data_IF_653676459996
#
_entry.id   IF_653676459996
#
_cell.length_a   1.000
_cell.length_b   1.000
_cell.length_c   1.000
_cell.angle_alpha   90.00
_cell.angle_beta   90.00
_cell.angle_gamma   90.00
#
_symmetry.space_group_name_H-M   'P 1'
#
loop_
_entity.id
_entity.type
_entity.pdbx_description
1 polymer ?
#
# COMPACT_ATOMS: atom_id res chain seq x y z
N UNK A 1 14.23 -13.00 30.12
CA UNK A 1 13.08 -11.77 29.52
C UNK A 1 13.32 -11.46 28.26
N UNK A 2 14.55 -11.08 27.76
CA UNK A 2 14.84 -10.31 26.67
C UNK A 2 14.52 -10.75 25.59
N UNK A 3 14.52 -12.49 25.36
CA UNK A 3 13.76 -13.37 24.27
C UNK A 3 12.22 -13.08 23.81
N UNK A 4 11.29 -12.70 24.85
CA UNK A 4 9.80 -12.75 24.41
C UNK A 4 9.75 -10.90 24.01
N UNK A 5 10.36 -9.71 24.94
CA UNK A 5 10.78 -8.43 23.88
C UNK A 5 11.35 -8.02 22.36
N UNK A 6 12.37 -9.44 22.34
CA UNK A 6 12.45 -9.35 20.89
C UNK A 6 11.47 -10.05 19.74
N UNK A 7 11.10 -10.46 20.48
CA UNK A 7 9.56 -11.37 19.46
C UNK A 7 8.78 -10.68 19.16
N UNK A 8 8.34 -9.89 20.54
CA UNK A 8 7.15 -9.06 19.87
C UNK A 8 7.64 -7.53 19.47
N UNK A 9 8.53 -7.40 19.24
CA UNK A 9 9.41 -5.99 18.62
C UNK A 9 9.07 -6.51 16.75
N UNK A 10 9.74 -7.68 16.60
CA UNK A 10 9.79 -8.38 15.76
C UNK A 10 8.42 -8.37 14.95
N UNK A 11 7.41 -8.70 16.01
CA UNK A 11 6.34 -9.07 15.24
C UNK A 11 5.29 -8.27 14.55
N UNK A 12 5.47 -6.58 15.81
CA UNK A 12 4.81 -5.43 15.06
C UNK A 12 5.64 -5.09 14.01
N UNK A 13 7.14 -5.05 13.80
CA UNK A 13 7.70 -4.64 12.42
C UNK A 13 7.21 -5.30 11.55
N UNK A 14 6.89 -6.76 11.60
CA UNK A 14 6.37 -7.50 10.49
C UNK A 14 4.91 -6.92 10.17
N UNK A 15 4.13 -6.64 11.33
CA UNK A 15 2.45 -6.40 11.10
C UNK A 15 2.98 -4.69 10.11
N UNK A 16 3.52 -3.85 10.80
CA UNK A 16 3.67 -2.36 9.68
C UNK A 16 4.15 -2.86 8.59
N UNK A 17 5.08 -3.81 8.59
CA UNK A 17 5.76 -4.19 6.90
C UNK A 17 4.37 -4.57 6.35
N UNK A 18 3.44 -5.47 6.32
CA UNK A 18 2.10 -5.79 5.63
C UNK A 18 1.36 -4.25 5.48
N UNK A 19 0.99 -3.91 6.66
CA UNK A 19 0.60 -3.16 6.70
C UNK A 19 0.83 -1.75 5.27
N UNK A 20 2.03 -1.26 5.44
CA UNK A 20 2.67 -0.30 4.68
C UNK A 20 2.32 -0.80 3.11
N UNK A 21 2.26 -2.29 2.91
CA UNK A 21 2.59 -2.73 1.60
C UNK A 21 0.85 -3.01 1.47
N UNK A 22 0.08 -3.11 2.16
CA UNK A 22 -1.74 -2.97 1.67
C UNK A 22 -2.32 -1.62 0.81
N UNK A 23 -3.41 -2.21 0.64
CA UNK A 23 -4.67 -1.71 -0.36
C UNK A 23 -5.22 -0.52 0.97
N UNK A 24 -4.67 0.92 0.84
CA UNK A 24 -5.16 2.00 2.03
C UNK A 24 -6.68 2.41 1.32
N UNK A 25 -7.78 1.61 1.10
CA UNK A 25 -8.83 1.72 0.36
C UNK A 25 -9.60 0.90 1.07
N UNK A 26 -9.16 -0.69 0.92
CA UNK A 26 -9.64 -2.04 1.56
C UNK A 26 -9.34 -2.64 2.24
N UNK A 27 -7.66 -2.31 2.63
CA UNK A 27 -6.97 -3.15 3.91
C UNK A 27 -7.04 -4.64 3.45
N UNK A 28 -7.70 -5.19 2.59
CA UNK A 28 -7.25 -6.73 2.17
C UNK A 28 -6.87 -6.95 1.47
N UNK A 29 -5.97 -6.58 0.37
CA UNK A 29 -5.69 -7.05 -0.62
C UNK A 29 -4.26 -5.95 -0.88
N UNK A 30 -3.42 -6.19 -1.38
CA UNK A 30 -1.84 -5.77 -1.55
C UNK A 30 -2.41 -4.19 -2.48
N UNK A 31 -1.41 -3.47 -2.16
CA UNK A 31 -1.52 -2.00 -2.80
C UNK A 31 -0.49 -2.42 -4.36
N UNK A 32 -1.28 -2.77 -5.25
CA UNK A 32 -0.69 -3.28 -6.97
C UNK A 32 -0.52 -1.89 -7.89
N UNK A 33 -0.75 -1.24 -7.45
CA UNK A 33 -1.56 -0.04 -8.54
C UNK A 33 -0.62 1.87 -8.09
N UNK A 34 0.25 1.51 -9.12
CA UNK A 34 0.75 2.87 -8.69
C UNK A 34 0.18 4.24 -9.63
N UNK A 35 -0.27 5.38 -8.77
CA UNK A 35 -1.11 6.54 -9.99
C UNK A 35 -0.11 7.28 -10.32
N UNK A 36 0.30 7.61 -11.82
CA UNK A 36 1.02 8.38 -12.34
C UNK A 36 -0.03 9.43 -12.81
N UNK A 37 0.50 10.77 -12.91
CA UNK A 37 2.29 11.43 -12.97
C UNK A 37 3.11 10.93 -11.58
N UNK A 38 2.25 10.97 -10.58
CA UNK A 38 2.53 11.30 -8.54
C UNK A 38 3.62 10.12 -8.33
N UNK A 39 3.65 8.88 -9.33
CA UNK A 39 4.25 7.44 -8.50
C UNK A 39 3.71 7.09 -7.87
N UNK A 40 2.72 7.63 -6.67
CA UNK A 40 2.10 7.22 -5.67
C UNK A 40 1.52 5.68 -5.64
N UNK A 41 2.55 4.56 -4.67
CA UNK A 41 1.61 2.96 -4.98
C UNK A 41 0.53 3.05 -3.78
N UNK A 42 -0.67 3.07 -3.94
CA UNK A 42 -2.00 3.52 -3.19
C UNK A 42 -2.95 2.06 -2.82
N UNK A 43 -3.39 1.60 -3.61
CA UNK A 43 -4.37 1.15 -3.80
C UNK A 43 -4.31 -0.33 -4.70
N UNK A 44 -5.48 -1.32 -4.46
CA UNK A 44 -5.19 -2.77 -5.18
C UNK A 44 -5.90 -1.96 -6.31
N UNK A 45 -5.63 -3.78 -7.28
CA UNK A 45 -6.60 -3.32 -8.81
C UNK A 45 -7.90 -3.09 -8.86
N UNK A 46 -8.71 -3.96 -7.69
CA UNK A 46 -9.93 -3.34 -7.87
C UNK A 46 -10.81 -1.85 -7.43
N UNK A 47 -9.74 -1.39 -6.03
CA UNK A 47 -10.20 0.25 -5.57
C UNK A 47 -9.59 1.04 -6.42
N UNK A 48 -8.54 0.75 -7.24
CA UNK A 48 -8.18 1.88 -8.00
C UNK A 48 -9.12 2.37 -9.01
N UNK A 49 -9.88 1.96 -9.98
CA UNK A 49 -11.17 2.59 -10.70
C UNK A 49 -11.90 3.80 -10.02
N UNK A 50 -12.06 3.88 -9.15
CA UNK A 50 -13.62 4.67 -8.32
C UNK A 50 -12.49 6.06 -7.96
N UNK A 51 -11.40 6.55 -8.87
CA UNK A 51 -10.07 7.44 -8.36
C UNK A 51 -10.31 8.12 -9.53
N UNK A 52 -10.08 9.48 -9.47
CA UNK A 52 -9.51 10.38 -10.79
C UNK A 52 -8.50 11.17 -10.27
N UNK A 53 -7.85 11.15 -8.67
CA UNK A 53 -7.32 11.76 -8.16
C UNK A 53 -6.32 10.89 -7.32
N UNK A 54 -5.37 11.40 -7.25
CA UNK A 54 -4.34 10.07 -6.51
C UNK A 54 -4.84 10.37 -4.88
N UNK A 55 -5.35 9.14 -3.63
CA UNK A 55 -5.26 9.64 -2.85
C UNK A 55 -4.66 10.33 -1.71
N UNK A 56 -3.40 9.97 -2.03
CA UNK A 56 -1.76 10.60 -1.19
C UNK A 56 -1.29 11.80 -1.29
N UNK A 57 -1.54 12.31 -2.47
CA UNK A 57 -1.58 13.46 -2.86
C UNK A 57 -2.49 13.89 -3.75
N UNK A 58 -3.30 14.08 -4.38
CA UNK A 58 -4.73 15.03 -4.66
C UNK A 58 -4.25 15.20 -6.08
N UNK A 59 -2.92 14.63 -6.67
CA UNK A 59 -2.74 15.10 -7.97
C UNK A 59 -3.71 14.36 -9.11
N UNK A 60 -4.12 14.70 -9.93
CA UNK A 60 -4.71 14.35 -11.23
C UNK A 60 -4.18 13.00 -11.91
N UNK A 61 -5.10 11.73 -11.84
CA UNK A 61 -4.36 10.44 -12.28
C UNK A 61 -4.75 10.86 -13.77
N UNK A 62 -3.59 10.31 -14.45
CA UNK A 62 -3.89 10.47 -16.14
C UNK A 62 -3.41 8.60 -17.03
N UNK A 63 -2.85 8.01 -15.92
CA UNK A 63 -2.04 6.94 -15.86
C UNK A 63 -2.25 5.90 -14.74
N UNK A 64 -2.22 4.46 -15.10
CA UNK A 64 -2.43 3.67 -13.87
C UNK A 64 -1.32 2.22 -14.36
N UNK A 65 -0.30 1.87 -13.44
CA UNK A 65 0.63 1.31 -13.66
C UNK A 65 0.13 0.03 -13.16
N UNK A 66 0.08 -1.41 -13.19
CA UNK A 66 0.45 -2.29 -12.02
C UNK A 66 1.29 -2.82 -11.98
N UNK A 67 1.82 -2.67 -10.56
CA UNK A 67 3.83 -3.67 -10.33
C UNK A 67 3.73 -4.89 -9.81
N UNK A 68 4.45 -5.88 -10.07
CA UNK A 68 4.46 -7.46 -9.60
C UNK A 68 5.08 -7.00 -8.29
N UNK A 69 5.20 -6.68 -6.94
CA UNK A 69 5.92 -6.98 -5.70
C UNK A 69 6.32 -8.40 -5.73
N UNK A 70 7.56 -8.49 -6.13
CA UNK A 70 8.35 -9.99 -5.65
C UNK A 70 8.24 -10.16 -4.33
#
# INVERSE_FOLDING_TARGET
>A
MILLEKLASLEEENRALKDARSCKVCMRREAVITFLPCGHLATCQYCAPAFRRCIICRKRITAINRIVLA
#
